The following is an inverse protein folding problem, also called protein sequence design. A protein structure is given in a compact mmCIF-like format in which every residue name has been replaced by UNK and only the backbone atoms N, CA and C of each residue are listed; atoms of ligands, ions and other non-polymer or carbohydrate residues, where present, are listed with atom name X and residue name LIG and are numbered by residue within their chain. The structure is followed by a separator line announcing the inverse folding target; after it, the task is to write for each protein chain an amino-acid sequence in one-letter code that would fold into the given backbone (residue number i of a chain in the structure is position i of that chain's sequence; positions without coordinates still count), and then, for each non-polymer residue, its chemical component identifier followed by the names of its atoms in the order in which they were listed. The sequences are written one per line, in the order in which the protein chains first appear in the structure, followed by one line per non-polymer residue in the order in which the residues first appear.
data_IF_267777506979
#
_entry.id   IF_267777506979
#
_cell.length_a   1.000
_cell.length_b   1.000
_cell.length_c   1.000
_cell.angle_alpha   90.00
_cell.angle_beta   90.00
_cell.angle_gamma   90.00
#
_symmetry.space_group_name_H-M   'P 1'
#
loop_
_entity.id
_entity.type
_entity.pdbx_description
1 polymer ?
#
# COMPACT_ATOMS: atom_id res chain seq x y z
N UNK A 1 -5.75 8.82 -5.61
CA UNK A 1 -4.89 9.60 -5.21
C UNK A 1 -4.31 9.00 -4.18
N UNK A 2 -3.25 8.58 -3.68
CA UNK A 2 -2.81 7.97 -2.37
C UNK A 2 -2.97 8.74 -1.24
N UNK A 3 -3.59 8.66 -0.31
CA UNK A 3 -3.80 9.61 0.81
C UNK A 3 -2.24 9.03 1.79
N UNK A 4 -1.59 9.81 2.16
CA UNK A 4 -0.21 9.75 2.79
C UNK A 4 -0.59 10.61 3.91
N UNK A 5 -0.06 10.04 5.15
CA UNK A 5 0.45 10.64 6.52
C UNK A 5 1.80 10.97 6.36
N UNK A 6 2.90 11.76 7.55
CA UNK A 6 3.99 12.36 7.52
C UNK A 6 3.89 12.35 9.08
N UNK A 7 4.42 11.34 9.79
CA UNK A 7 4.89 11.14 11.27
C UNK A 7 6.65 11.30 11.84
N UNK A 8 7.13 12.55 12.10
CA UNK A 8 8.13 12.89 12.16
C UNK A 8 8.88 14.16 12.81
N UNK A 9 9.72 13.86 13.86
CA UNK A 9 9.55 15.30 14.44
C UNK A 9 10.13 16.33 13.93
N UNK A 10 11.05 15.77 12.78
CA UNK A 10 12.30 16.64 12.12
C UNK A 10 11.04 17.84 11.00
N UNK A 11 10.85 18.89 11.44
CA UNK A 11 10.11 19.72 10.52
C UNK A 11 10.69 19.89 8.55
N UNK A 12 11.95 19.18 8.64
CA UNK A 12 12.84 19.35 7.47
C UNK A 12 12.31 17.67 6.60
N UNK A 13 12.50 17.08 7.77
CA UNK A 13 11.88 15.51 6.70
C UNK A 13 10.60 15.96 6.10
N UNK A 14 9.87 16.01 6.74
CA UNK A 14 8.01 16.67 6.56
C UNK A 14 8.43 17.66 5.57
N UNK A 15 9.21 18.78 5.01
CA UNK A 15 9.18 19.29 3.71
C UNK A 15 9.68 18.78 2.43
N UNK A 16 10.66 18.23 2.97
CA UNK A 16 11.46 17.29 1.70
C UNK A 16 10.43 15.78 1.00
N UNK A 17 10.05 15.54 2.20
CA UNK A 17 8.61 14.55 1.63
C UNK A 17 7.33 15.30 0.40
N UNK A 18 6.98 16.20 1.03
CA UNK A 18 5.95 17.01 0.60
C UNK A 18 6.28 17.98 -0.78
N UNK A 19 7.77 18.27 -0.87
CA UNK A 19 8.49 19.28 -2.04
C UNK A 19 8.81 17.83 -3.34
N UNK A 20 8.99 16.72 -2.62
CA UNK A 20 9.66 15.52 -3.70
C UNK A 20 8.34 15.32 -4.22
N UNK A 21 7.16 15.36 -3.23
CA UNK A 21 5.29 14.74 -3.94
C UNK A 21 4.77 15.81 -5.05
N UNK A 22 5.24 17.18 -4.62
CA UNK A 22 4.86 18.20 -5.71
C UNK A 22 5.50 18.59 -6.56
N UNK A 23 6.89 18.34 -6.47
CA UNK A 23 7.87 18.92 -7.70
C UNK A 23 7.60 17.59 -8.73
N UNK A 24 7.76 16.68 -8.23
CA UNK A 24 7.93 15.34 -8.88
C UNK A 24 6.59 14.52 -9.32
N UNK A 25 5.30 15.58 -9.21
CA UNK A 25 3.85 14.92 -9.41
C UNK A 25 3.15 13.46 -9.13
N UNK A 26 4.24 13.31 -7.32
CA UNK A 26 3.76 11.90 -6.63
C UNK A 26 2.44 11.84 -6.64
N UNK A 27 1.43 10.52 -6.69
CA UNK A 27 0.30 10.31 -6.56
C UNK A 27 -0.06 10.25 -4.91
N UNK A 28 0.74 11.30 -4.55
CA UNK A 28 0.23 11.40 -3.10
C UNK A 28 -0.28 12.42 -2.76
N UNK A 29 -1.32 12.61 -1.90
CA UNK A 29 -1.95 13.61 -0.76
C UNK A 29 -1.78 13.40 0.51
N UNK A 30 -0.68 14.10 0.57
CA UNK A 30 -0.82 14.20 2.48
C UNK A 30 -1.71 15.02 2.99
N UNK A 31 -2.08 14.11 3.84
CA UNK A 31 -3.69 14.23 4.20
C UNK A 31 -3.23 15.03 6.25
N UNK A 32 -2.09 14.69 6.22
CA UNK A 32 -1.59 15.27 7.75
C UNK A 32 -0.10 14.89 8.19
N UNK A 33 0.70 15.56 8.81
CA UNK A 33 1.67 15.27 9.63
C UNK A 33 1.25 15.64 11.37
N UNK A 34 2.15 14.76 11.74
CA UNK A 34 2.87 14.34 13.34
C UNK A 34 3.95 14.98 14.17
N UNK A 35 4.38 15.88 14.75
CA UNK A 35 5.79 15.68 15.56
C UNK A 35 5.68 14.81 16.75
N UNK A 36 4.79 14.17 16.75
CA UNK A 36 4.93 13.35 18.16
C UNK A 36 4.41 11.94 18.02
N UNK A 37 4.57 10.89 18.62
CA UNK A 37 4.28 9.43 18.74
C UNK A 37 2.08 9.09 18.75
N UNK A 38 1.86 10.34 19.70
CA UNK A 38 0.39 10.20 20.18
C UNK A 38 -0.05 10.83 19.22
N UNK A 39 0.18 12.08 18.60
CA UNK A 39 -0.36 12.53 17.57
C UNK A 39 -0.42 11.86 16.41
N UNK A 40 0.57 11.08 16.23
CA UNK A 40 0.90 10.42 15.07
C UNK A 40 -0.31 9.26 14.88
N UNK A 41 -0.43 8.62 16.31
CA UNK A 41 -1.31 7.52 16.05
C UNK A 41 -3.14 7.83 16.07
N UNK A 42 -3.33 9.20 16.98
CA UNK A 42 -4.12 9.85 16.46
C UNK A 42 -4.35 9.98 15.04
N UNK A 43 -3.57 10.46 14.62
CA UNK A 43 -3.85 10.98 12.92
C UNK A 43 -4.16 10.09 12.58
N UNK A 44 -3.08 8.89 12.38
CA UNK A 44 -3.34 7.42 11.17
C UNK A 44 -4.89 6.99 11.67
N UNK A 45 -5.15 6.89 13.05
CA UNK A 45 -6.83 6.06 13.24
C UNK A 45 -7.56 7.09 12.47
N UNK A 46 -7.37 8.49 12.61
CA UNK A 46 -8.28 9.31 11.61
C UNK A 46 -8.50 9.55 10.83
N UNK A 47 -7.61 9.55 10.23
CA UNK A 47 -7.66 9.91 8.53
C UNK A 47 -7.15 8.91 7.84
N UNK A 48 -6.91 7.51 8.15
CA UNK A 48 -6.80 6.12 7.58
C UNK A 48 -6.30 6.48 6.65
N UNK A 49 -5.00 6.49 6.35
CA UNK A 49 -4.62 6.69 5.01
C UNK A 49 -3.98 5.22 4.51
N UNK A 50 -3.56 5.48 3.45
CA UNK A 50 -3.08 4.51 2.56
C UNK A 50 -1.56 3.52 2.85
N UNK A 51 -0.91 5.10 3.39
CA UNK A 51 0.33 5.11 3.16
C UNK A 51 0.89 6.12 4.48
N UNK A 52 1.78 5.22 5.26
CA UNK A 52 2.44 6.20 6.41
C UNK A 52 3.86 6.52 6.31
N UNK A 53 4.58 7.34 6.53
CA UNK A 53 6.21 7.62 6.30
C UNK A 53 6.03 7.89 8.01
N UNK A 54 7.12 6.81 8.65
CA UNK A 54 6.97 6.55 10.28
C UNK A 54 8.32 7.24 10.50
N UNK A 55 9.25 8.46 10.98
CA UNK A 55 10.53 8.10 11.63
C UNK A 55 10.03 7.05 12.90
N UNK A 56 11.12 6.49 13.59
CA UNK A 56 11.17 5.85 14.73
C UNK A 56 11.17 5.87 15.59
N UNK A 57 12.37 7.14 16.11
CA UNK A 57 12.44 8.30 16.93
C UNK A 57 11.75 9.91 17.48
N UNK A 58 10.70 9.57 17.73
CA UNK A 58 9.69 10.52 18.37
C UNK A 58 9.14 10.90 19.99
N UNK A 59 9.07 12.08 20.24
CA UNK A 59 8.61 11.97 21.43
C UNK A 59 7.26 11.22 21.96
N UNK A 60 7.21 10.26 22.83
CA UNK A 60 5.85 9.87 23.74
C UNK A 60 5.73 8.85 23.41
N UNK A 61 5.89 8.13 22.12
CA UNK A 61 5.95 6.93 21.49
C UNK A 61 6.60 6.58 20.36
N UNK A 62 7.31 5.46 20.34
CA UNK A 62 8.07 5.45 19.10
C UNK A 62 7.62 4.74 17.66
N UNK A 63 8.04 4.56 16.13
CA UNK A 63 7.27 4.42 15.76
C UNK A 63 7.10 3.12 15.59
N UNK A 64 7.90 2.10 16.21
CA UNK A 64 7.79 0.63 16.42
C UNK A 64 6.25 -0.05 17.46
N UNK A 65 6.24 0.73 18.30
CA UNK A 65 4.63 1.12 19.37
C UNK A 65 3.66 1.28 18.21
N UNK A 66 3.62 2.19 17.60
CA UNK A 66 2.41 2.91 16.63
C UNK A 66 2.65 1.72 15.54
N UNK A 67 3.55 1.13 15.11
CA UNK A 67 3.22 -0.06 13.85
C UNK A 67 2.15 -1.10 14.20
N UNK A 68 2.35 -1.25 15.58
CA UNK A 68 2.02 -2.56 16.43
C UNK A 68 0.65 -2.26 16.82
N UNK A 69 0.12 -1.27 16.68
CA UNK A 69 -1.07 -0.52 16.87
C UNK A 69 -2.10 -0.29 15.44
N UNK A 70 -1.56 -0.17 14.50
CA UNK A 70 -2.10 0.08 13.41
C UNK A 70 -2.07 -0.82 12.09
N UNK A 71 -3.37 -0.38 11.61
CA UNK A 71 -3.61 -2.13 10.70
C UNK A 71 -3.42 -1.25 9.29
N UNK A 72 -3.52 -2.23 7.99
CA UNK A 72 -3.07 -2.65 6.57
C UNK A 72 -3.02 -0.89 6.03
N UNK A 73 -2.04 -0.08 6.33
CA UNK A 73 -1.85 0.64 5.31
C UNK A 73 -0.19 0.42 4.91
N UNK A 74 0.48 0.94 3.54
CA UNK A 74 2.16 0.68 3.47
C UNK A 74 2.51 1.60 4.69
N UNK A 75 3.34 1.14 5.05
CA UNK A 75 4.55 1.84 5.94
C UNK A 75 5.69 1.60 5.96
N UNK A 76 6.33 3.16 5.36
CA UNK A 76 7.76 3.66 5.15
C UNK A 76 7.95 4.20 6.58
N UNK A 77 9.50 3.04 6.68
CA UNK A 77 9.71 3.73 8.12
C UNK A 77 11.15 5.02 7.12
N UNK A 78 11.00 5.97 8.12
CA UNK A 78 12.49 6.97 7.60
C UNK A 78 13.19 7.14 9.14
N UNK A 79 14.80 6.93 9.21
CA UNK A 79 15.42 6.77 10.36
C UNK A 79 16.89 7.46 9.95
N UNK A 80 17.46 8.09 11.18
CA UNK A 80 18.66 8.50 10.68
C UNK A 80 20.12 7.36 11.29
N UNK A 81 19.25 6.39 11.79
CA UNK A 81 19.94 4.69 12.25
C UNK A 81 20.01 4.65 11.23
N UNK A 82 20.88 3.54 10.51
CA UNK A 82 21.16 3.04 9.65
C UNK A 82 22.10 1.71 10.23
N UNK A 83 21.02 0.78 11.05
CA UNK A 83 21.19 -0.24 11.65
C UNK A 83 20.71 -1.74 10.87
N UNK A 84 21.55 -2.56 11.01
CA UNK A 84 20.81 -3.93 10.30
C UNK A 84 19.25 -4.54 11.41
N UNK A 85 19.68 -4.59 12.49
CA UNK A 85 18.92 -4.96 13.72
C UNK A 85 17.67 -4.04 13.23
N UNK A 86 17.21 -2.48 13.42
CA UNK A 86 16.54 -1.63 12.94
C UNK A 86 15.72 -2.17 11.53
N UNK A 87 16.22 -2.07 11.01
CA UNK A 87 15.87 -2.59 9.44
C UNK A 87 15.30 -4.24 9.67
N UNK A 88 15.46 -4.65 10.46
CA UNK A 88 15.08 -6.14 10.62
C UNK A 88 13.93 -6.25 11.47
N UNK A 89 13.75 -5.35 12.54
CA UNK A 89 12.63 -5.23 13.07
C UNK A 89 11.70 -4.37 12.66
N UNK A 90 12.18 -3.76 12.06
CA UNK A 90 10.62 -2.73 10.87
C UNK A 90 10.09 -3.96 10.14
N UNK A 91 10.87 -4.93 8.91
CA UNK A 91 10.34 -5.52 8.28
C UNK A 91 9.12 -6.46 9.19
N UNK A 92 10.13 -6.89 10.13
CA UNK A 92 8.97 -8.11 10.66
C UNK A 92 7.67 -7.70 11.63
N UNK A 93 7.83 -6.21 11.78
CA UNK A 93 6.51 -5.24 12.25
C UNK A 93 5.88 -5.50 11.37
N UNK A 94 6.13 -5.54 10.09
CA UNK A 94 5.39 -5.08 8.69
C UNK A 94 5.42 -4.05 7.94
N UNK A 95 6.49 -3.40 8.44
CA UNK A 95 7.26 -1.96 7.04
C UNK A 95 7.26 -2.53 5.85
N UNK A 96 6.87 -1.99 5.02
CA UNK A 96 6.68 -2.04 3.73
C UNK A 96 8.36 -1.80 2.98
N UNK A 97 8.69 -0.85 3.68
CA UNK A 97 10.12 0.12 3.37
C UNK A 97 11.35 0.82 4.30
N UNK A 98 12.25 0.95 4.48
CA UNK A 98 12.52 1.91 5.36
C UNK A 98 13.92 2.76 4.03
N UNK A 99 13.51 4.34 4.70
CA UNK A 99 14.27 4.77 4.14
C UNK A 99 15.31 5.54 5.19
N UNK A 100 16.68 5.67 4.74
CA UNK A 100 17.75 6.15 5.94
C UNK A 100 17.62 7.70 5.50
N UNK A 101 18.07 8.95 6.34
CA UNK A 101 18.25 10.11 6.10
C UNK A 101 19.84 10.28 5.92
N UNK A 102 19.90 10.93 4.65
CA UNK A 102 19.23 12.12 3.82
C UNK A 102 18.35 11.25 3.66
N UNK A 103 16.81 11.81 3.12
CA UNK A 103 16.12 11.09 1.55
C UNK A 103 16.48 11.17 0.54
N UNK A 104 16.67 10.81 -0.35
CA UNK A 104 16.99 10.85 -1.82
C UNK A 104 15.55 10.73 -2.63
N UNK A 105 15.18 11.28 -3.39
CA UNK A 105 14.34 11.09 -4.41
C UNK A 105 13.61 10.12 -5.15
N UNK A 106 14.93 9.42 -5.48
CA UNK A 106 15.10 8.03 -6.15
C UNK A 106 15.20 6.59 -5.31
N UNK A 107 14.97 7.05 -4.40
CA UNK A 107 14.74 5.96 -3.05
C UNK A 107 13.50 6.35 -2.78
N UNK A 108 12.78 7.47 -2.21
CA UNK A 108 11.77 7.70 -1.79
C UNK A 108 10.44 7.95 -2.80
N UNK A 109 10.84 7.55 -3.51
CA UNK A 109 9.57 6.94 -5.32
C UNK A 109 9.73 5.76 -5.35
N UNK A 110 10.88 4.58 -5.50
CA UNK A 110 11.09 3.06 -4.67
C UNK A 110 10.45 2.46 -3.93
N UNK A 111 10.58 3.25 -2.53
CA UNK A 111 9.70 3.43 -1.24
C UNK A 111 8.01 2.66 -1.00
N UNK A 112 7.88 4.05 -1.85
CA UNK A 112 6.44 4.13 -2.20
C UNK A 112 5.61 3.61 -3.17
N UNK A 113 6.61 2.97 -4.31
CA UNK A 113 6.37 1.93 -4.83
C UNK A 113 6.31 0.64 -4.71
N UNK A 114 6.94 0.30 -3.36
CA UNK A 114 7.12 -1.13 -2.47
C UNK A 114 6.06 -1.37 -1.82
N UNK A 115 5.69 0.53 -0.98
CA UNK A 115 4.44 0.60 0.24
C UNK A 115 2.90 0.39 -0.52
N UNK A 116 2.79 0.63 -1.66
CA UNK A 116 1.20 1.22 -2.14
C UNK A 116 1.44 0.20 -3.28
N UNK A 117 2.44 -0.37 -3.41
CA UNK A 117 2.33 -1.16 -4.93
C UNK A 117 1.84 -0.50 -6.33
N UNK A 118 1.97 0.42 -5.88
CA UNK A 118 1.68 1.75 -6.95
C UNK A 118 3.61 1.88 -7.98
N UNK A 119 3.44 1.16 -8.90
CA UNK A 119 4.77 1.25 -9.80
C UNK A 119 4.74 2.86 -10.41
N UNK A 120 5.24 3.31 -10.14
CA UNK A 120 5.97 4.72 -10.94
C UNK A 120 7.48 4.16 -11.50
N UNK A 121 7.28 2.79 -12.67
CA UNK A 121 8.34 2.13 -13.18
C UNK A 121 9.12 3.42 -13.88
N UNK A 122 8.87 4.21 -14.45
CA UNK A 122 9.59 5.20 -14.95
C UNK A 122 9.51 4.65 -16.64
N UNK A 123 8.42 3.79 -16.72
CA UNK A 123 7.79 3.56 -17.82
C UNK A 123 6.20 3.94 -18.50
N UNK A 124 6.17 4.89 -19.48
CA UNK A 124 5.07 5.99 -19.45
C UNK A 124 3.90 4.72 -19.70
N UNK A 125 3.95 3.67 -20.42
CA UNK A 125 3.28 2.82 -20.62
C UNK A 125 2.23 2.18 -19.36
N UNK A 126 3.74 1.35 -18.56
CA UNK A 126 3.20 0.66 -17.32
C UNK A 126 2.49 1.68 -16.29
N UNK A 127 2.86 2.91 -15.69
CA UNK A 127 2.56 4.13 -15.03
C UNK A 127 1.17 3.93 -15.58
N UNK A 128 0.88 4.42 -16.76
CA UNK A 128 -0.77 4.61 -17.41
C UNK A 128 -1.58 3.72 -16.99
N UNK A 129 -0.84 2.10 -17.13
CA UNK A 129 -1.85 0.72 -16.89
C UNK A 129 -1.75 0.31 -15.35
N UNK A 130 -1.27 0.98 -14.58
CA UNK A 130 -1.49 0.97 -13.52
C UNK A 130 -2.22 2.22 -12.71
N UNK A 131 -2.65 3.29 -13.10
CA UNK A 131 -3.33 4.21 -12.91
C UNK A 131 -4.86 3.77 -13.38
N UNK A 132 -4.86 3.28 -14.44
CA UNK A 132 -6.20 2.79 -14.87
C UNK A 132 -6.75 1.92 -14.09
N UNK A 133 -5.67 0.51 -13.88
CA UNK A 133 -5.74 -0.46 -13.29
C UNK A 133 -6.51 -0.46 -11.71
N UNK A 134 -5.46 0.47 -10.73
CA UNK A 134 -5.99 0.94 -10.11
C UNK A 134 -7.59 1.90 -9.55
N UNK A 135 -7.90 2.55 -11.22
CA UNK A 135 -9.24 3.06 -10.57
C UNK A 135 -10.74 2.34 -10.86
N UNK A 136 -10.14 1.40 -11.72
CA UNK A 136 -11.29 0.28 -12.52
C UNK A 136 -10.77 -1.49 -12.37
N UNK A 137 -10.30 -1.37 -11.42
CA UNK A 137 -9.70 -3.21 -10.86
C UNK A 137 -11.23 -3.96 -10.41
N UNK A 138 -11.99 -3.01 -9.69
CA UNK A 138 -13.36 -3.45 -9.42
C UNK A 138 -14.56 -3.99 -11.13
N UNK A 139 -13.80 -3.53 -11.90
CA UNK A 139 -14.46 -3.87 -13.54
C UNK A 139 -13.76 -4.81 -14.30
N UNK A 140 -14.42 -5.49 -15.15
CA UNK A 140 -14.00 -6.33 -15.90
C UNK A 140 -12.97 -5.59 -16.84
N UNK A 141 -11.40 -6.25 -16.65
CA UNK A 141 -10.87 -6.03 -17.25
C UNK A 141 -10.15 -6.57 -18.67
N UNK A 142 -10.12 -5.50 -19.69
CA UNK A 142 -10.24 -6.19 -21.26
C UNK A 142 -8.47 -5.71 -21.69
N UNK A 143 -7.90 -6.48 -21.62
CA UNK A 143 -6.01 -6.92 -22.98
C UNK A 143 -6.38 -5.84 -23.64
N UNK A 144 -7.16 -5.81 -24.98
CA UNK A 144 -7.73 -5.46 -25.73
C UNK A 144 -7.93 -3.71 -25.47
N UNK A 145 -8.80 -3.57 -24.48
CA UNK A 145 -9.22 -2.04 -24.53
C UNK A 145 -7.84 -1.67 -23.61
N UNK A 146 -7.06 -1.98 -22.78
CA UNK A 146 -5.83 -1.49 -22.13
C UNK A 146 -5.02 -1.39 -23.43
N UNK A 147 -4.81 -2.27 -24.25
CA UNK A 147 -3.72 -2.20 -25.09
C UNK A 147 -4.45 -0.99 -26.22
N UNK A 148 -5.46 -0.68 -26.26
CA UNK A 148 -5.88 0.74 -27.03
C UNK A 148 -5.26 1.85 -25.98
N UNK A 149 -5.87 1.92 -24.84
CA UNK A 149 -5.61 2.73 -24.66
C UNK A 149 -4.02 3.66 -24.48
N UNK A 150 -2.70 2.34 -24.21
CA UNK A 150 -1.65 2.71 -24.22
C UNK A 150 -0.92 2.39 -25.46
N UNK A 151 -1.57 2.91 -26.51
CA UNK A 151 -1.45 2.89 -27.95
C UNK A 151 -0.42 1.45 -28.17
N UNK A 152 -0.16 0.27 -28.06
CA UNK A 152 0.46 -0.45 -28.12
C UNK A 152 -0.10 -1.99 -28.83
N UNK A 153 0.52 -3.28 -29.13
CA UNK A 153 -0.26 -4.09 -29.26
C UNK A 153 -0.40 -5.16 -27.86
N UNK A 154 -1.46 -5.76 -27.91
CA UNK A 154 -1.37 -6.64 -26.32
C UNK A 154 -0.07 -7.49 -26.08
N UNK A 155 0.14 -8.06 -26.68
CA UNK A 155 1.60 -8.55 -27.07
C UNK A 155 2.93 -7.97 -26.23
N UNK A 156 3.23 -6.74 -26.70
CA UNK A 156 3.56 -5.59 -26.09
C UNK A 156 3.73 -5.18 -25.25
N UNK A 157 2.20 -4.92 -24.82
CA UNK A 157 1.90 -4.06 -23.35
C UNK A 157 2.20 -5.09 -22.13
N UNK A 158 1.84 -6.84 -22.47
CA UNK A 158 2.09 -7.86 -21.46
C UNK A 158 3.23 -8.16 -21.21
N UNK A 159 4.33 -7.93 -22.51
CA UNK A 159 5.79 -8.18 -22.04
C UNK A 159 6.27 -6.83 -21.32
N UNK A 160 6.47 -6.23 -21.56
CA UNK A 160 6.41 -4.89 -20.68
C UNK A 160 5.71 -4.46 -19.75
N UNK A 161 4.62 -4.73 -19.45
CA UNK A 161 4.28 -4.74 -18.18
C UNK A 161 4.67 -5.97 -17.01
N UNK A 162 4.61 -7.18 -17.68
CA UNK A 162 5.59 -8.25 -17.14
C UNK A 162 7.27 -8.23 -16.60
N UNK A 163 7.86 -7.38 -17.86
CA UNK A 163 9.13 -6.75 -16.88
C UNK A 163 9.64 -6.17 -15.86
N UNK A 164 8.16 -5.06 -15.96
CA UNK A 164 8.73 -3.84 -15.01
C UNK A 164 7.81 -4.91 -13.55
N UNK A 165 6.80 -5.15 -13.30
CA UNK A 165 5.82 -5.54 -12.44
C UNK A 165 6.64 -7.24 -11.95
N UNK A 166 7.03 -7.65 -12.66
CA UNK A 166 7.54 -9.24 -12.40
C UNK A 166 6.66 -10.06 -12.43
N UNK A 167 4.69 -9.97 -12.89
CA UNK A 167 3.86 -10.46 -12.74
C UNK A 167 2.76 -9.59 -14.22
N UNK A 168 2.10 -10.62 -14.59
CA UNK A 168 0.80 -10.30 -15.58
C UNK A 168 0.05 -9.30 -15.03
N UNK A 169 -0.65 -8.69 -16.03
CA UNK A 169 -1.83 -7.57 -15.93
C UNK A 169 -2.96 -8.56 -15.13
N UNK A 170 -3.31 -9.31 -15.36
CA UNK A 170 -4.53 -10.13 -14.65
C UNK A 170 -4.10 -10.86 -13.38
N UNK A 171 -2.82 -11.34 -13.24
CA UNK A 171 -2.54 -11.51 -11.38
C UNK A 171 -2.13 -10.24 -10.69
N UNK A 172 -2.15 -8.97 -11.41
CA UNK A 172 -1.62 -7.92 -10.71
C UNK A 172 -3.35 -7.30 -10.17
N UNK A 173 -3.94 -7.36 -10.90
CA UNK A 173 -5.15 -6.74 -10.53
C UNK A 173 -6.14 -8.35 -9.41
N UNK A 174 -6.37 -9.27 -9.89
CA UNK A 174 -5.89 -10.09 -8.90
C UNK A 174 -5.79 -9.67 -7.28
N UNK A 175 -4.14 -9.44 -7.69
CA UNK A 175 -3.36 -9.30 -6.25
C UNK A 175 -3.92 -7.44 -5.38
N UNK A 176 -4.46 -7.05 -6.50
CA UNK A 176 -5.01 -5.18 -6.35
C UNK A 176 -6.58 -5.50 -5.30
N UNK A 177 -7.09 -6.76 -5.74
CA UNK A 177 -8.78 -6.68 -5.58
C UNK A 177 -9.02 -7.95 -4.01
N UNK A 178 -7.37 -8.67 -3.80
CA UNK A 178 -7.21 -9.24 -2.68
C UNK A 178 -6.90 -8.22 -1.64
N UNK A 179 -5.86 -6.82 -2.03
CA UNK A 179 -5.67 -6.16 -0.99
C UNK A 179 -6.83 -5.21 -0.38
N UNK A 180 -7.58 -4.86 -1.30
CA UNK A 180 -9.22 -3.99 -0.93
C UNK A 180 -9.84 -4.66 -0.44
N UNK A 181 -10.25 -6.24 -0.65
CA UNK A 181 -10.93 -7.15 0.06
C UNK A 181 -10.61 -7.46 1.34
N UNK A 182 -9.30 -7.29 1.48
CA UNK A 182 -8.62 -7.48 3.05
C UNK A 182 -9.37 -6.00 3.87
N UNK A 183 -9.28 -5.01 3.38
CA UNK A 183 -9.05 -3.85 4.07
C UNK A 183 -10.95 -3.73 4.43
N UNK A 184 -12.06 -3.99 3.05
CA UNK A 184 -13.35 -4.30 3.33
C UNK A 184 -13.61 -5.47 4.61
N UNK A 185 -12.94 -6.26 4.50
CA UNK A 185 -13.11 -8.16 5.41
C UNK A 185 -12.71 -7.03 6.82
N UNK A 186 -12.02 -5.82 6.89
CA UNK A 186 -10.87 -5.05 8.33
C UNK A 186 -12.29 -4.38 8.74
N UNK A 187 -12.97 -4.00 7.84
CA UNK A 187 -14.39 -2.91 7.74
C UNK A 187 -15.70 -3.78 8.52
N UNK A 188 -15.65 -4.87 8.71
CA UNK A 188 -16.37 -6.09 9.29
C UNK A 188 -17.75 -6.38 8.18
N UNK A 189 -17.57 -5.63 6.35
CA UNK A 189 -18.38 -6.48 5.46
C UNK A 189 -18.15 -8.09 5.61
N UNK A 190 -19.53 -8.32 5.00
CA UNK A 190 -19.41 -9.84 4.71
C UNK A 190 -18.22 -10.07 3.54
N UNK A 191 -18.03 -11.44 3.46
CA UNK A 191 -17.32 -12.24 2.79
C UNK A 191 -17.81 -11.91 1.26
N UNK A 192 -18.94 -12.25 1.01
CA UNK A 192 -20.18 -12.00 -0.14
C UNK A 192 -19.96 -10.43 -0.71
N UNK A 193 -20.56 -9.87 0.63
CA UNK A 193 -20.67 -8.14 -0.26
C UNK A 193 -18.84 -8.08 -0.62
N UNK A 194 -17.78 -7.82 0.04
CA UNK A 194 -16.33 -7.95 -0.22
C UNK A 194 -16.23 -8.62 -1.59
N UNK A 195 -16.45 -9.89 -1.96
CA UNK A 195 -16.05 -10.20 -3.51
C UNK A 195 -16.79 -9.50 -4.40
N UNK A 196 -17.96 -9.10 -4.17
CA UNK A 196 -19.16 -8.35 -5.13
C UNK A 196 -18.05 -7.02 -5.14
N UNK A 197 -18.16 -6.43 -4.47
CA UNK A 197 -17.62 -5.10 -4.73
C UNK A 197 -15.94 -4.71 -5.46
N UNK A 198 -15.18 -5.67 -4.84
CA UNK A 198 -14.05 -5.64 -5.11
C UNK A 198 -13.97 -6.26 -6.62
N UNK A 199 -14.73 -6.70 -7.59
CA UNK A 199 -15.09 -6.81 -8.56
C UNK A 199 -15.26 -8.39 -9.08
N UNK A 200 -15.21 -9.67 -8.01
CA UNK A 200 -15.46 -11.23 -8.30
C UNK A 200 -16.92 -11.27 -8.68
N UNK A 201 -17.62 -11.56 -10.00
CA UNK A 201 -19.12 -12.28 -9.94
C UNK A 201 -19.44 -13.52 -9.18
N UNK A 202 -18.29 -14.56 -9.39
CA UNK A 202 -17.67 -15.89 -8.46
C UNK A 202 -17.21 -15.67 -7.15
N UNK A 203 -18.09 -16.18 -6.24
CA UNK A 203 -17.53 -15.99 -4.84
C UNK A 203 -16.36 -17.26 -4.84
N UNK A 204 -16.22 -18.31 -5.53
CA UNK A 204 -15.32 -19.33 -5.14
C UNK A 204 -13.88 -19.10 -6.12
N UNK A 205 -14.00 -18.14 -7.16
CA UNK A 205 -12.79 -17.16 -7.84
C UNK A 205 -12.39 -16.28 -6.28
N UNK A 206 -12.40 -15.57 -5.92
CA UNK A 206 -12.53 -15.11 -4.49
C UNK A 206 -11.72 -15.91 -3.23
N UNK A 207 -12.32 -16.87 -3.03
CA UNK A 207 -11.90 -17.87 -2.40
C UNK A 207 -10.40 -18.09 -2.58
N UNK A 208 -10.15 -18.81 -3.80
CA UNK A 208 -9.62 -19.42 -4.66
C UNK A 208 -8.88 -18.39 -4.69
N UNK A 209 -8.48 -17.31 -5.08
CA UNK A 209 -7.45 -16.18 -4.68
C UNK A 209 -7.26 -15.32 -3.46
N UNK A 210 -8.06 -15.52 -3.22
CA UNK A 210 -7.69 -15.07 -1.26
C UNK A 210 -6.58 -15.76 -0.87
N UNK A 211 -6.89 -17.13 -1.06
CA UNK A 211 -6.01 -18.16 -0.52
C UNK A 211 -4.57 -18.11 -1.11
N UNK A 212 -4.39 -17.49 -2.38
CA UNK A 212 -3.21 -18.13 -2.96
C UNK A 212 -2.76 -16.57 -2.79
N UNK A 213 -3.08 -15.45 -2.24
CA UNK A 213 -2.17 -14.18 -1.83
C UNK A 213 -2.30 -14.17 -0.28
N UNK A 214 -3.22 -14.53 0.43
CA UNK A 214 -3.09 -14.58 1.92
C UNK A 214 -2.37 -16.02 2.55
N UNK A 215 -2.50 -17.29 1.94
CA UNK A 215 -2.27 -18.43 1.98
C UNK A 215 -3.13 -18.71 3.44
N UNK A 216 -4.32 -18.79 3.31
CA UNK A 216 -6.16 -18.55 4.22
C UNK A 216 -6.91 -18.39 3.48
N UNK A 217 -8.11 -19.07 4.02
CA UNK A 217 -9.22 -18.56 3.29
C UNK A 217 -9.65 -17.74 3.89
N UNK A 218 -10.47 -16.86 3.64
CA UNK A 218 -11.44 -15.54 3.91
C UNK A 218 -12.31 -15.52 5.25
N UNK A 219 -12.70 -16.36 6.01
CA UNK A 219 -13.31 -17.36 7.02
C UNK A 219 -12.61 -17.23 8.17
N UNK A 220 -11.17 -18.07 7.77
CA UNK A 220 -10.13 -18.31 8.52
C UNK A 220 -9.46 -16.95 8.97
N UNK A 221 -9.08 -15.90 8.23
CA UNK A 221 -8.70 -14.66 8.27
C UNK A 221 -9.92 -13.57 9.35
N UNK A 222 -10.42 -13.90 9.37
CA UNK A 222 -11.79 -13.16 10.12
C UNK A 222 -11.64 -13.51 11.20
N UNK A 223 -11.77 -15.46 10.84
CA UNK A 223 -11.39 -15.63 13.09
C UNK A 223 -10.25 -15.24 13.42
N UNK A 224 -9.04 -15.29 12.87
CA UNK A 224 -7.88 -14.76 13.53
C UNK A 224 -7.68 -13.68 14.10
N UNK A 225 -8.38 -12.81 13.22
CA UNK A 225 -8.44 -11.30 13.30
C UNK A 225 -9.42 -11.03 14.94
N UNK A 226 -10.67 -11.70 14.91
CA UNK A 226 -11.08 -11.36 16.25
C UNK A 226 -10.13 -12.21 17.10
N UNK A 227 -9.82 -13.28 17.00
CA UNK A 227 -8.83 -13.82 18.53
C UNK A 227 -7.90 -12.77 18.92
N UNK A 228 -7.40 -11.73 17.33
CA UNK A 228 -5.83 -10.90 18.06
C UNK A 228 -6.15 -9.60 18.34
N UNK A 229 -7.62 -9.23 18.27
CA UNK A 229 -8.32 -7.68 18.90
C UNK A 229 -9.12 -7.86 19.56
N UNK A 230 -9.58 -8.91 20.20
CA UNK A 230 -10.48 -9.09 21.39
C UNK A 230 -12.03 -8.78 21.55
N UNK A 231 -12.76 -9.17 20.10
CA UNK A 231 -13.73 -8.78 20.17
C UNK A 231 -14.84 -9.84 20.00
N UNK A 232 -14.54 -10.23 21.48
CA UNK A 232 -15.81 -11.04 22.11
C UNK A 232 -16.88 -10.38 21.82
N UNK A 233 -18.23 -11.20 21.73
CA UNK A 233 -19.44 -10.22 21.44
C UNK A 233 -20.36 -10.81 22.33
#
# INVERSE_FOLDING_TARGET
MIRAVICDDERATCNIIRHFTEAEKLPLQIVGTAENGRDALELIRREKPDLVFMDIHMPYMNGFEIIQQIQACGIIIITAYDSFEYAQRALRLGASDILAKPIEFGQLRQAVVRAVGWNFTGNELVDTLLVYLHEHFHEKIELEALAKLVYCSESHMARVFKKYMGMTIISYVHKLRIEKGVRLLDENCSVKETAETVGYQNLNHFYKYFNQYMGMAPAAYIRRRREKYGEDG
#
